data_IF_217574558536
#
_entry.id   IF_217574558536
#
_cell.length_a   1.000
_cell.length_b   1.000
_cell.length_c   1.000
_cell.angle_alpha   90.00
_cell.angle_beta   90.00
_cell.angle_gamma   90.00
#
_symmetry.space_group_name_H-M   'P 1'
#
loop_
_entity.id
_entity.type
_entity.pdbx_description
1 polymer ?
#
# COMPACT_ATOMS: atom_id res chain seq x y z
N UNK A 1 -2.84 -16.03 -13.15
CA UNK A 1 -3.83 -15.70 -12.58
C UNK A 1 -4.29 -14.70 -13.16
N UNK A 2 -5.60 -15.05 -13.58
CA UNK A 2 -6.72 -14.94 -13.97
C UNK A 2 -7.48 -13.63 -12.76
N UNK A 3 -8.39 -12.51 -13.58
CA UNK A 3 -9.28 -11.55 -12.70
C UNK A 3 -9.95 -12.36 -11.52
N UNK A 4 -11.40 -13.24 -12.20
CA UNK A 4 -11.70 -14.09 -11.77
C UNK A 4 -11.49 -14.69 -10.42
N UNK A 5 -10.19 -15.31 -10.67
CA UNK A 5 -9.35 -16.11 -9.27
C UNK A 5 -8.92 -14.75 -8.31
N UNK A 6 -8.51 -13.40 -8.96
CA UNK A 6 -8.24 -12.73 -7.39
C UNK A 6 -9.47 -12.55 -7.02
N UNK A 7 -10.76 -12.02 -7.45
CA UNK A 7 -12.01 -11.89 -7.06
C UNK A 7 -12.58 -12.78 -5.75
N UNK A 8 -12.34 -13.82 -6.50
CA UNK A 8 -12.90 -15.46 -5.58
C UNK A 8 -11.87 -15.36 -4.15
N UNK A 9 -10.42 -15.48 -3.93
CA UNK A 9 -9.87 -15.50 -3.28
C UNK A 9 -10.08 -14.10 -2.40
N UNK A 10 -10.30 -12.86 -2.58
CA UNK A 10 -10.54 -11.75 -1.85
C UNK A 10 -12.15 -12.39 -1.26
N UNK A 11 -12.69 -12.51 -2.08
CA UNK A 11 -14.22 -12.84 -1.43
C UNK A 11 -14.19 -14.19 -0.75
N UNK A 12 -13.83 -15.18 -0.57
CA UNK A 12 -13.01 -16.27 0.64
C UNK A 12 -12.25 -15.71 1.55
N UNK A 13 -11.23 -14.75 1.23
CA UNK A 13 -11.26 -14.56 2.73
C UNK A 13 -11.63 -13.48 3.21
N UNK A 14 -12.70 -12.40 2.87
CA UNK A 14 -13.51 -11.77 3.42
C UNK A 14 -14.59 -12.78 4.30
N UNK A 15 -15.30 -13.78 3.81
CA UNK A 15 -16.48 -14.80 4.21
C UNK A 15 -15.40 -15.45 5.20
N UNK A 16 -14.34 -15.70 5.12
CA UNK A 16 -13.74 -16.63 6.40
C UNK A 16 -12.89 -15.26 7.62
N UNK A 17 -13.55 -13.54 7.11
CA UNK A 17 -13.40 -13.24 8.17
C UNK A 17 -12.08 -12.59 8.57
N UNK A 18 -11.25 -12.84 7.66
CA UNK A 18 -9.57 -12.22 7.75
C UNK A 18 -9.48 -10.93 7.59
N UNK A 19 -10.30 -10.63 6.56
CA UNK A 19 -10.63 -8.74 6.80
C UNK A 19 -12.04 -8.34 6.56
N UNK A 20 -12.17 -7.18 6.77
CA UNK A 20 -13.86 -7.06 6.43
C UNK A 20 -14.29 -6.73 5.21
N UNK A 21 -13.56 -5.95 4.18
CA UNK A 21 -12.85 -5.39 2.93
C UNK A 21 -11.78 -5.28 2.19
N UNK A 22 -12.76 -4.85 0.87
CA UNK A 22 -10.99 -4.92 -0.02
C UNK A 22 -11.37 -3.74 -1.05
N UNK A 23 -10.80 -2.36 -1.25
CA UNK A 23 -9.86 -1.89 -2.58
C UNK A 23 -9.23 -2.52 -3.38
N UNK A 24 -10.04 -2.77 -4.88
CA UNK A 24 -8.41 -3.51 -5.40
C UNK A 24 -8.76 -2.49 -7.07
N UNK A 25 -7.34 -2.49 -7.41
CA UNK A 25 -7.06 -1.84 -8.81
C UNK A 25 -6.13 -2.39 -9.23
N UNK A 26 -6.16 -2.99 -10.22
CA UNK A 26 -5.63 -3.48 -11.56
C UNK A 26 -5.50 -3.20 -12.63
N UNK A 27 -4.68 -3.20 -13.33
CA UNK A 27 -4.03 -2.71 -14.67
C UNK A 27 -3.71 -3.23 -15.60
N UNK A 28 -4.88 -3.65 -16.78
CA UNK A 28 -4.38 -4.59 -17.44
C UNK A 28 -4.93 -4.09 -18.74
N UNK A 29 -4.41 -4.87 -20.15
CA UNK A 29 -4.13 -4.20 -21.96
C UNK A 29 -4.73 -2.38 -21.41
N UNK A 30 -3.49 -1.98 -20.84
CA UNK A 30 -3.62 -0.21 -20.78
C UNK A 30 -4.66 0.41 -20.29
N UNK A 31 -5.64 -0.65 -19.69
CA UNK A 31 -6.81 -0.40 -18.38
C UNK A 31 -6.41 -0.74 -16.83
N UNK A 32 -7.07 0.63 -16.42
CA UNK A 32 -7.54 0.19 -14.68
C UNK A 32 -8.40 -0.02 -14.72
N UNK A 33 -8.82 -1.09 -13.66
CA UNK A 33 -10.33 -1.72 -13.33
C UNK A 33 -9.81 -1.17 -11.74
N UNK A 34 -11.20 -1.33 -11.14
CA UNK A 34 -11.25 -0.74 -9.69
C UNK A 34 -12.61 -1.50 -9.09
N UNK A 35 -12.42 -2.20 -7.75
CA UNK A 35 -13.30 -3.41 -7.70
C UNK A 35 -13.62 -3.47 -6.54
N UNK A 36 -14.72 -3.14 -5.52
CA UNK A 36 -15.04 -3.26 -3.61
C UNK A 36 -15.10 -3.79 -3.38
N UNK A 37 -15.44 -4.41 -2.37
CA UNK A 37 -15.45 -6.06 -1.76
C UNK A 37 -15.88 -5.72 -0.31
N UNK A 38 -17.24 -6.09 0.27
CA UNK A 38 -17.26 -6.36 1.27
C UNK A 38 -17.20 -5.07 2.55
N UNK A 39 -17.40 -4.53 3.52
CA UNK A 39 -17.65 -3.55 4.42
C UNK A 39 -16.37 -2.72 4.82
N UNK A 40 -16.28 -1.34 4.69
CA UNK A 40 -15.55 -0.01 4.97
C UNK A 40 -15.04 -0.03 6.46
N UNK A 41 -16.49 -0.49 7.29
CA UNK A 41 -16.64 -0.24 8.38
C UNK A 41 -17.93 -1.44 8.98
N UNK A 42 -17.75 -2.26 9.73
CA UNK A 42 -18.64 -3.29 9.66
C UNK A 42 -19.38 -2.90 11.11
N UNK A 43 -19.43 -2.19 12.09
CA UNK A 43 -20.01 -1.47 12.81
C UNK A 43 -20.93 -1.08 12.87
N UNK A 44 -20.97 0.11 11.17
CA UNK A 44 -22.09 1.48 10.66
C UNK A 44 -22.36 0.53 9.84
N UNK A 45 -21.99 -1.08 9.23
CA UNK A 45 -21.82 -1.85 7.62
C UNK A 45 -22.06 -1.10 6.73
N UNK A 46 -21.43 0.05 6.32
CA UNK A 46 -20.80 0.73 5.17
C UNK A 46 -20.03 -0.22 4.53
N UNK A 47 -20.78 -0.25 3.10
CA UNK A 47 -19.86 -0.88 2.05
C UNK A 47 -18.58 -0.64 1.64
N UNK A 48 -17.78 -1.05 1.19
CA UNK A 48 -16.42 -0.48 0.17
C UNK A 48 -16.84 -0.19 -0.97
N UNK A 49 -16.49 1.14 -0.78
CA UNK A 49 -16.64 2.24 -2.01
C UNK A 49 -15.25 3.01 -2.68
N UNK A 50 -15.49 3.61 -3.92
CA UNK A 50 -14.86 4.49 -4.19
C UNK A 50 -14.51 5.86 -3.25
N UNK A 51 -13.40 5.99 -3.34
CA UNK A 51 -13.77 7.48 -2.70
C UNK A 51 -12.74 7.26 -1.16
N UNK A 52 -12.84 5.89 -0.62
CA UNK A 52 -12.80 5.39 0.59
C UNK A 52 -11.16 6.49 1.21
N UNK A 53 -10.38 6.69 2.12
CA UNK A 53 -9.48 6.92 2.30
C UNK A 53 -8.78 5.57 3.51
N UNK A 54 -7.83 5.23 2.81
CA UNK A 54 -7.00 4.07 3.97
C UNK A 54 -5.84 4.77 4.71
N UNK A 55 -5.19 4.51 5.84
CA UNK A 55 -4.19 4.16 6.41
C UNK A 55 -3.27 3.79 5.24
N UNK A 56 -2.33 4.59 5.07
CA UNK A 56 -1.38 2.92 4.47
C UNK A 56 -0.37 2.35 4.94
N UNK A 57 -0.19 2.49 6.56
CA UNK A 57 1.12 2.00 7.04
C UNK A 57 1.97 1.94 6.91
N UNK A 58 2.74 0.26 6.70
CA UNK A 58 4.22 0.30 6.05
C UNK A 58 4.38 0.49 4.64
N UNK A 59 3.18 0.76 3.87
CA UNK A 59 3.47 1.47 2.42
C UNK A 59 4.19 2.66 2.60
N UNK A 60 3.83 3.20 3.67
CA UNK A 60 4.32 5.02 3.40
C UNK A 60 5.79 4.16 3.70
N UNK A 61 6.62 3.30 4.25
CA UNK A 61 7.67 3.21 3.55
C UNK A 61 8.73 3.53 2.64
N UNK A 62 7.99 3.04 1.60
CA UNK A 62 7.79 2.83 -0.03
C UNK A 62 7.55 4.31 -0.71
N UNK A 63 6.36 4.20 -0.09
CA UNK A 63 5.69 5.91 -1.17
C UNK A 63 6.54 7.21 -0.67
N UNK A 64 6.50 7.01 1.25
CA UNK A 64 7.39 8.11 1.57
C UNK A 64 8.50 8.47 1.67
N UNK A 65 9.04 7.30 2.22
CA UNK A 65 10.64 7.88 3.10
C UNK A 65 11.29 7.26 1.70
N UNK A 66 11.12 6.06 1.06
CA UNK A 66 11.91 5.41 -0.27
C UNK A 66 11.56 6.24 -1.37
N UNK A 67 10.25 7.37 -1.72
CA UNK A 67 10.52 8.07 -2.88
C UNK A 67 11.40 9.19 -2.48
N UNK A 68 11.29 9.78 -1.13
CA UNK A 68 11.96 10.67 -0.74
C UNK A 68 13.80 10.56 -0.57
N UNK A 69 14.08 9.33 -0.49
CA UNK A 69 15.45 8.97 0.00
C UNK A 69 16.08 8.79 -1.53
N UNK A 70 15.03 8.37 -2.57
CA UNK A 70 15.35 8.60 -4.23
C UNK A 70 15.63 9.99 -4.67
N UNK A 71 14.82 11.00 -3.98
CA UNK A 71 15.01 12.44 -4.79
C UNK A 71 16.55 13.29 -4.07
N UNK A 72 16.96 12.70 -2.78
CA UNK A 72 18.03 13.59 -2.38
C UNK A 72 18.84 12.71 -2.78
N UNK A 73 19.17 11.42 -3.19
CA UNK A 73 20.36 10.64 -4.22
C UNK A 73 20.12 11.25 -5.02
N UNK A 74 19.41 11.58 -5.97
CA UNK A 74 19.65 12.32 -7.41
C UNK A 74 19.97 13.53 -7.21
N UNK A 75 19.82 14.50 -5.70
CA UNK A 75 20.41 16.00 -5.61
C UNK A 75 21.65 15.91 -5.30
N UNK A 76 22.07 14.85 -5.15
CA UNK A 76 23.55 14.39 -4.60
C UNK A 76 23.46 14.71 -3.17
N UNK A 77 22.28 14.64 -2.07
CA UNK A 77 22.07 14.98 -0.95
C UNK A 77 22.47 13.40 0.07
N UNK A 78 22.14 12.44 -0.66
CA UNK A 78 22.04 11.23 0.41
C UNK A 78 22.89 10.31 -0.45
N UNK A 79 23.85 9.77 -0.17
CA UNK A 79 24.66 8.56 -0.99
C UNK A 79 24.57 7.57 -0.50
N UNK A 80 24.76 6.59 -0.65
CA UNK A 80 23.79 4.87 -0.59
C UNK A 80 25.13 4.17 0.17
N UNK A 81 26.03 4.21 0.15
CA UNK A 81 27.19 3.65 0.23
C UNK A 81 28.07 4.09 1.44
N UNK A 82 27.29 5.57 2.26
CA UNK A 82 28.15 6.02 3.14
C UNK A 82 27.00 5.53 4.39
N UNK A 83 27.88 5.48 5.57
CA UNK A 83 27.35 4.99 7.21
C UNK A 83 26.42 5.74 7.61
N UNK A 84 25.40 5.13 8.05
CA UNK A 84 24.11 6.29 8.85
C UNK A 84 25.00 7.28 9.69
N UNK A 85 25.87 6.88 10.49
CA UNK A 85 26.33 7.80 11.38
C UNK A 85 27.02 9.24 11.04
N UNK A 86 27.21 9.22 9.21
CA UNK A 86 27.94 10.28 8.36
C UNK A 86 26.70 11.30 8.34
N UNK A 87 25.12 10.43 8.71
CA UNK A 87 24.27 11.74 8.57
C UNK A 87 23.37 11.98 9.74
N UNK A 88 23.71 10.95 10.74
CA UNK A 88 23.36 10.96 12.08
C UNK A 88 24.42 10.68 13.16
N UNK A 89 25.27 11.62 13.28
CA UNK A 89 26.53 11.41 14.30
C UNK A 89 26.15 11.03 15.42
N UNK A 90 25.11 10.75 15.93
CA UNK A 90 24.44 10.33 17.38
C UNK A 90 24.30 8.98 17.54
N UNK A 91 24.02 8.31 16.38
CA UNK A 91 24.27 6.90 16.08
C UNK A 91 25.53 6.33 16.18
N UNK A 92 25.18 5.33 17.27
CA UNK A 92 26.47 4.60 17.57
C UNK A 92 25.80 3.16 17.57
N UNK A 93 27.31 2.08 16.95
CA UNK A 93 26.65 0.31 17.45
C UNK A 93 27.43 -0.15 18.44
#
# INVERSE_FOLDING_TARGET
MTKQKIFEKIEEQIEQGIYPGASLALYQASQWQESYFGLADPQEKKATQAGLVYDLASVSKVVGVGTLAAILCEQGKLELDLPLQHYYPAFHR
#
